data_IF_696198095609
#
_entry.id   IF_696198095609
#
_cell.length_a   1.000
_cell.length_b   1.000
_cell.length_c   1.000
_cell.angle_alpha   90.00
_cell.angle_beta   90.00
_cell.angle_gamma   90.00
#
_symmetry.space_group_name_H-M   'P 1'
#
loop_
_entity.id
_entity.type
_entity.pdbx_description
1 polymer ?
#
# COMPACT_ATOMS: atom_id res chain seq x y z
N UNK A 1 -30.84 -11.76 -0.06
CA UNK A 1 -29.80 -12.85 -1.35
C UNK A 1 -28.28 -12.87 -0.87
N UNK A 2 -27.88 -11.86 -0.75
CA UNK A 2 -26.48 -11.62 -0.75
C UNK A 2 -25.73 -12.78 0.52
N UNK A 3 -26.04 -11.87 1.04
CA UNK A 3 -25.75 -12.94 2.64
C UNK A 3 -25.83 -13.62 3.17
N UNK A 4 -26.65 -14.54 2.56
CA UNK A 4 -27.47 -16.32 2.71
C UNK A 4 -26.43 -16.71 1.62
N UNK A 5 -26.01 -16.42 0.60
CA UNK A 5 -24.87 -16.85 -0.43
C UNK A 5 -23.49 -16.99 0.29
N UNK A 6 -23.35 -15.53 0.72
CA UNK A 6 -21.55 -15.63 1.76
C UNK A 6 -22.03 -16.37 3.12
N UNK A 7 -22.75 -16.71 3.13
CA UNK A 7 -22.98 -17.69 4.53
C UNK A 7 -22.87 -19.08 4.07
N UNK A 8 -23.38 -19.27 3.10
CA UNK A 8 -23.24 -20.76 2.17
C UNK A 8 -21.70 -21.13 1.77
N UNK A 9 -21.50 -20.03 1.26
CA UNK A 9 -19.92 -20.13 1.04
C UNK A 9 -18.87 -20.31 1.59
N UNK A 10 -19.17 -19.15 2.82
CA UNK A 10 -17.91 -19.66 3.76
C UNK A 10 -18.15 -20.74 4.78
N UNK A 11 -19.63 -21.52 5.29
CA UNK A 11 -19.64 -22.56 5.42
C UNK A 11 -18.83 -23.58 4.41
N UNK A 12 -19.10 -23.64 3.12
CA UNK A 12 -18.51 -24.84 2.10
C UNK A 12 -17.20 -24.31 2.25
N UNK A 13 -16.36 -23.52 1.97
CA UNK A 13 -15.20 -23.19 2.69
C UNK A 13 -14.45 -23.84 3.66
N UNK A 14 -15.44 -23.22 4.88
CA UNK A 14 -14.80 -23.98 6.25
C UNK A 14 -14.84 -25.40 6.44
N UNK A 15 -16.06 -26.20 5.62
CA UNK A 15 -16.25 -27.85 5.75
C UNK A 15 -14.81 -28.39 4.87
N UNK A 16 -14.81 -27.56 3.36
CA UNK A 16 -13.44 -28.12 3.18
C UNK A 16 -12.42 -28.03 3.26
N UNK A 17 -11.93 -26.20 4.45
CA UNK A 17 -11.00 -26.05 5.16
C UNK A 17 -10.48 -26.82 6.37
N UNK A 18 -11.51 -27.31 7.09
CA UNK A 18 -10.98 -28.11 8.29
C UNK A 18 -11.03 -29.79 7.97
N UNK A 19 -11.06 -29.74 6.82
CA UNK A 19 -10.96 -31.54 6.57
C UNK A 19 -9.48 -31.84 5.64
N UNK A 20 -8.89 -30.22 5.39
CA UNK A 20 -7.68 -30.25 4.84
C UNK A 20 -6.40 -31.21 5.70
N UNK A 21 -5.86 -31.96 5.44
CA UNK A 21 -4.63 -32.69 6.18
C UNK A 21 -3.28 -32.62 4.57
N UNK A 22 -2.97 -30.66 5.22
CA UNK A 22 -1.76 -30.21 3.32
C UNK A 22 -0.67 -31.57 3.96
N UNK A 23 -0.15 -31.78 4.87
CA UNK A 23 0.77 -32.36 5.14
C UNK A 23 0.89 -34.33 5.39
N UNK A 24 1.72 -34.81 5.32
CA UNK A 24 1.75 -36.29 5.17
C UNK A 24 1.89 -36.64 6.20
N UNK A 25 1.71 -38.14 6.32
CA UNK A 25 2.30 -38.75 7.55
C UNK A 25 3.73 -38.59 7.78
N UNK A 26 4.14 -39.33 6.28
CA UNK A 26 5.68 -39.49 6.34
C UNK A 26 6.39 -38.11 6.41
N UNK A 27 5.71 -37.20 6.47
CA UNK A 27 7.11 -35.93 6.75
C UNK A 27 7.10 -35.26 8.23
N UNK A 28 6.41 -36.69 9.34
CA UNK A 28 6.61 -36.73 10.73
C UNK A 28 7.52 -37.49 11.10
N UNK A 29 8.16 -38.13 10.34
CA UNK A 29 8.92 -39.70 10.13
C UNK A 29 8.56 -40.75 10.30
N UNK A 30 9.17 -41.95 10.06
CA UNK A 30 9.03 -43.13 9.89
C UNK A 30 8.86 -43.85 11.12
N UNK A 31 8.94 -43.52 11.94
CA UNK A 31 9.04 -43.90 13.67
C UNK A 31 7.65 -43.22 14.63
N UNK A 32 7.07 -42.57 13.94
CA UNK A 32 5.80 -41.95 14.56
C UNK A 32 4.84 -42.54 14.46
N UNK A 33 4.05 -42.86 15.89
CA UNK A 33 2.84 -43.63 15.77
C UNK A 33 1.61 -42.85 14.85
N UNK A 34 0.68 -43.61 14.01
CA UNK A 34 -0.64 -42.83 13.10
C UNK A 34 -1.34 -42.37 13.83
N UNK A 35 -1.37 -42.21 15.27
CA UNK A 35 -2.25 -40.87 16.01
C UNK A 35 -1.57 -39.92 16.04
N UNK A 36 -0.30 -39.98 16.52
CA UNK A 36 0.37 -38.70 16.73
C UNK A 36 1.21 -38.10 15.39
N UNK A 37 1.21 -39.12 14.23
CA UNK A 37 1.14 -37.97 13.20
C UNK A 37 0.04 -37.69 12.65
N UNK A 38 -1.30 -37.88 12.98
CA UNK A 38 -2.54 -37.54 12.88
C UNK A 38 -2.43 -35.74 13.32
N UNK A 39 -2.37 -35.98 14.77
CA UNK A 39 -2.35 -34.70 15.75
C UNK A 39 -1.46 -33.78 14.88
N UNK A 40 -0.26 -34.05 14.73
CA UNK A 40 1.15 -33.25 14.18
C UNK A 40 0.56 -32.47 12.95
N UNK A 41 -0.01 -33.30 12.02
CA UNK A 41 -1.02 -32.57 10.85
C UNK A 41 -2.09 -32.60 10.73
N UNK A 42 -2.97 -32.09 11.90
CA UNK A 42 -4.07 -31.02 12.21
C UNK A 42 -3.02 -30.05 12.38
N UNK A 43 -1.67 -29.56 13.53
CA UNK A 43 -1.84 -28.57 14.10
C UNK A 43 -1.01 -28.04 13.09
N UNK A 44 -0.15 -28.46 12.28
CA UNK A 44 0.77 -28.21 11.07
C UNK A 44 -0.07 -27.46 10.36
N UNK A 45 -1.20 -28.09 10.02
CA UNK A 45 -2.36 -27.48 9.14
C UNK A 45 -2.92 -26.15 9.91
N UNK A 46 -3.28 -26.11 10.92
CA UNK A 46 -3.95 -24.64 11.52
C UNK A 46 -2.86 -24.09 11.59
N UNK A 47 -1.47 -23.74 11.36
CA UNK A 47 -0.29 -23.03 11.82
C UNK A 47 0.03 -22.84 10.53
N UNK A 48 -0.19 -23.24 9.65
CA UNK A 48 0.30 -22.63 8.47
C UNK A 48 -1.01 -22.10 7.48
N UNK A 49 -2.14 -22.62 7.70
CA UNK A 49 -3.54 -21.91 7.54
C UNK A 49 -3.43 -20.49 7.98
N UNK A 50 -2.92 -20.14 9.63
CA UNK A 50 -3.03 -18.94 10.32
C UNK A 50 -1.91 -18.13 9.39
N UNK A 51 -0.75 -18.56 9.63
CA UNK A 51 0.53 -18.07 9.16
C UNK A 51 0.05 -17.20 7.43
N UNK A 52 -0.51 -18.16 6.62
CA UNK A 52 -1.04 -17.79 5.60
C UNK A 52 -1.70 -16.74 5.01
N UNK A 53 -2.82 -16.62 6.51
CA UNK A 53 -3.49 -15.44 6.21
C UNK A 53 -3.07 -13.71 6.76
N UNK A 54 -2.32 -13.96 7.77
CA UNK A 54 -1.83 -13.17 8.11
C UNK A 54 -0.74 -12.90 7.04
N UNK A 55 -0.01 -13.51 6.39
CA UNK A 55 0.60 -12.92 5.77
C UNK A 55 -0.16 -12.33 4.12
N UNK A 56 -1.15 -13.18 3.88
CA UNK A 56 -2.00 -11.92 3.22
C UNK A 56 -2.77 -10.60 3.29
N UNK A 57 -3.06 -10.96 4.90
CA UNK A 57 -3.55 -9.57 5.35
C UNK A 57 -2.55 -8.40 5.44
N UNK A 58 -1.23 -8.80 5.95
CA UNK A 58 0.11 -7.73 5.77
C UNK A 58 0.37 -7.34 4.15
N UNK A 59 0.48 -8.06 3.40
CA UNK A 59 0.55 -8.00 1.66
C UNK A 59 -0.72 -7.10 1.16
N UNK A 60 -2.00 -6.97 1.63
CA UNK A 60 -3.19 -6.44 1.54
C UNK A 60 -3.12 -5.04 2.17
N UNK A 61 -2.58 -4.87 3.43
CA UNK A 61 -2.77 -3.68 4.35
C UNK A 61 -0.88 -2.55 3.38
N UNK A 62 0.01 -3.63 3.27
CA UNK A 62 0.81 -2.88 2.37
C UNK A 62 0.20 -2.49 0.76
N UNK A 63 -0.19 -3.12 0.06
CA UNK A 63 -0.68 -2.58 -0.95
C UNK A 63 -1.65 -1.61 -0.47
N UNK A 64 -2.72 -1.24 0.47
CA UNK A 64 -3.47 -0.30 0.83
C UNK A 64 -2.64 0.97 1.05
N UNK A 65 -1.72 1.07 2.14
CA UNK A 65 -1.19 2.00 2.30
C UNK A 65 -0.08 2.13 1.67
N UNK A 66 0.54 1.17 0.75
CA UNK A 66 1.54 1.98 -0.18
C UNK A 66 0.99 3.59 -0.56
N UNK A 67 0.61 4.65 -0.21
CA UNK A 67 0.35 5.59 -0.62
C UNK A 67 0.26 6.30 -2.19
N UNK A 68 -1.34 5.91 -2.31
CA UNK A 68 -0.80 7.02 -3.43
C UNK A 68 -0.57 8.08 -3.45
N UNK A 69 1.00 8.08 -4.12
CA UNK A 69 1.21 9.57 -4.08
C UNK A 69 0.38 10.06 -4.94
N UNK A 70 -0.86 11.03 -4.22
CA UNK A 70 -1.34 11.83 -5.12
C UNK A 70 -0.34 13.23 -5.21
N UNK A 71 0.40 13.35 -6.35
CA UNK A 71 0.89 14.29 -6.46
C UNK A 71 -0.27 15.20 -7.08
N UNK A 72 -0.61 16.00 -6.15
CA UNK A 72 -1.64 17.31 -6.31
C UNK A 72 -0.76 18.33 -6.68
N UNK A 73 -1.30 18.24 -8.23
CA UNK A 73 -0.90 19.24 -8.92
C UNK A 73 -1.67 20.52 -8.98
N UNK A 74 -0.53 21.64 -8.16
CA UNK A 74 -1.18 23.07 -8.10
C UNK A 74 -1.08 23.66 -9.37
N UNK A 75 -2.13 24.04 -9.99
CA UNK A 75 -2.10 25.22 -10.93
C UNK A 75 -2.21 26.28 -10.98
N UNK A 76 -0.77 26.93 -11.06
CA UNK A 76 -0.48 28.60 -10.99
C UNK A 76 -0.64 28.67 -9.20
N UNK A 77 0.09 28.18 -8.66
CA UNK A 77 0.17 28.48 -7.37
C UNK A 77 0.91 30.07 -6.58
N UNK A 78 -0.02 30.75 -5.62
CA UNK A 78 0.16 32.01 -5.23
C UNK A 78 1.27 32.15 -4.97
N UNK A 79 2.02 33.17 -4.80
CA UNK A 79 3.73 33.38 -4.09
C UNK A 79 3.07 33.30 -2.89
N UNK A 80 2.06 33.09 -1.85
CA UNK A 80 1.68 32.90 -0.47
C UNK A 80 1.91 31.52 -0.06
N UNK A 81 1.23 30.84 -1.66
CA UNK A 81 0.95 29.33 -1.38
C UNK A 81 2.30 28.91 -1.41
N UNK A 82 3.51 29.11 -2.04
CA UNK A 82 4.54 28.31 -2.10
C UNK A 82 5.27 28.99 -1.22
N UNK A 83 5.38 30.01 -0.67
CA UNK A 83 6.13 30.47 1.24
C UNK A 83 5.38 29.80 1.78
N UNK A 84 4.54 29.41 2.60
CA UNK A 84 3.29 28.30 3.36
C UNK A 84 4.11 27.18 2.93
N UNK A 85 4.27 26.99 1.62
CA UNK A 85 4.37 25.26 1.41
C UNK A 85 6.09 25.15 1.35
N UNK A 86 6.76 25.68 1.33
CA UNK A 86 8.76 26.06 1.69
C UNK A 86 8.27 26.25 3.05
N UNK A 87 7.23 26.72 3.89
CA UNK A 87 7.87 26.49 5.49
C UNK A 87 7.65 25.27 6.12
N UNK A 88 6.47 24.55 5.21
CA UNK A 88 6.23 23.24 6.15
C UNK A 88 6.85 22.48 5.50
N UNK A 89 7.64 22.25 4.44
CA UNK A 89 8.02 21.24 4.09
C UNK A 89 9.88 21.18 3.79
N UNK A 90 10.51 22.09 4.65
CA UNK A 90 11.85 22.46 4.66
C UNK A 90 13.04 21.50 3.87
N UNK A 91 13.24 20.60 4.28
CA UNK A 91 13.57 19.34 4.37
C UNK A 91 13.66 18.68 2.96
N UNK A 92 11.96 19.07 2.61
CA UNK A 92 12.14 17.87 1.56
C UNK A 92 11.76 19.13 0.14
N UNK A 93 11.34 20.36 0.59
CA UNK A 93 11.14 20.84 -1.04
C UNK A 93 12.23 20.93 -1.47
N UNK A 94 12.26 20.58 -2.76
CA UNK A 94 13.82 20.67 -4.07
C UNK A 94 13.03 21.84 -4.56
N UNK A 95 13.15 23.20 -4.34
CA UNK A 95 13.21 23.85 -5.48
C UNK A 95 13.79 23.86 -6.88
N UNK A 96 13.24 23.53 -7.95
CA UNK A 96 13.94 23.56 -9.27
C UNK A 96 13.90 24.77 -9.54
N UNK A 97 14.17 25.85 -8.86
CA UNK A 97 14.52 27.13 -9.58
C UNK A 97 16.22 27.19 -10.04
N UNK A 98 16.41 26.32 -11.03
CA UNK A 98 18.14 27.25 -11.60
C UNK A 98 18.01 27.11 -12.97
N UNK A 99 16.78 26.70 -14.10
CA UNK A 99 17.49 26.88 -15.59
C UNK A 99 15.89 27.74 -15.85
N UNK A 100 15.09 28.89 -15.38
CA UNK A 100 14.77 30.48 -15.79
C UNK A 100 15.04 31.36 -15.69
N UNK A 101 16.29 31.73 -15.59
CA UNK A 101 16.82 33.16 -15.96
C UNK A 101 15.95 33.91 -16.71
N UNK A 102 14.30 34.17 -16.72
CA UNK A 102 13.73 34.98 -17.73
C UNK A 102 14.41 36.23 -17.61
N UNK A 103 14.74 36.93 -19.50
CA UNK A 103 15.18 38.36 -18.97
C UNK A 103 14.37 38.86 -18.44
N UNK A 104 14.86 39.92 -17.52
CA UNK A 104 13.53 40.91 -16.97
C UNK A 104 12.95 41.92 -17.78
N UNK A 105 13.89 41.91 -19.13
CA UNK A 105 13.65 43.03 -20.58
C UNK A 105 12.59 42.40 -21.02
N UNK A 106 11.62 41.64 -20.48
CA UNK A 106 10.55 41.15 -21.31
C UNK A 106 9.27 41.41 -20.33
N UNK A 107 9.11 41.78 -19.01
CA UNK A 107 8.21 42.30 -17.94
C UNK A 107 8.40 43.76 -17.97
N UNK A 108 9.45 44.58 -18.14
CA UNK A 108 9.74 46.11 -18.12
C UNK A 108 9.29 46.68 -19.20
N UNK A 109 8.47 47.05 -20.04
CA UNK A 109 8.16 48.23 -21.25
C UNK A 109 7.89 49.21 -20.08
N UNK A 110 8.88 50.16 -19.75
CA UNK A 110 8.59 51.21 -19.46
C UNK A 110 8.69 52.09 -20.87
N UNK A 111 7.36 52.83 -21.03
CA UNK A 111 7.02 54.00 -21.67
C UNK A 111 7.09 55.28 -21.27
N UNK A 112 8.29 55.76 -21.63
CA UNK A 112 8.79 57.25 -21.18
C UNK A 112 8.37 58.40 -22.16
N UNK A 113 7.33 58.80 -21.82
CA UNK A 113 6.31 59.55 -22.32
C UNK A 113 7.21 60.92 -21.75
N UNK A 114 8.27 62.02 -22.90
CA UNK A 114 8.31 63.47 -22.46
C UNK A 114 7.43 63.98 -22.84
N UNK A 115 6.38 64.88 -22.04
CA UNK A 115 5.44 66.09 -22.54
C UNK A 115 6.68 67.35 -23.12
N UNK A 116 6.22 67.51 -24.28
CA UNK A 116 6.86 69.10 -24.48
C UNK A 116 6.01 69.48 -24.20
#
# INVERSE_FOLDING_TARGET
>A
MIHCFLNSIRNFLKSKLLNLTLFRTSDFGTNTDRQTANLLNRIATRMYLCSLTISLIILLLYNLIEERLITEVLANPSLSDTEQLLSKYVDTAICRCTQTSTPLNQFLRVYINFHQ
#
